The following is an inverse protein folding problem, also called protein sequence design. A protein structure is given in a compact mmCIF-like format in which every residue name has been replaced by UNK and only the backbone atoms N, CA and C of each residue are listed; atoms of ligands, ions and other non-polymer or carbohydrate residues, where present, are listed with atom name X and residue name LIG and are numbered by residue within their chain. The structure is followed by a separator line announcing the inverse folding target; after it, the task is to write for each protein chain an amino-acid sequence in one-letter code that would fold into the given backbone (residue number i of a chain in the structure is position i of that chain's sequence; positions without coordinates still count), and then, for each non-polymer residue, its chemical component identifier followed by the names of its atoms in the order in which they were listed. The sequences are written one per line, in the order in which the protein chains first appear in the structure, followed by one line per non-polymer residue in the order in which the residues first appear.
data_IF_036896082316
#
_entry.id   IF_036896082316
#
_cell.length_a   1.000
_cell.length_b   1.000
_cell.length_c   1.000
_cell.angle_alpha   90.00
_cell.angle_beta   90.00
_cell.angle_gamma   90.00
#
_symmetry.space_group_name_H-M   'P 1'
#
loop_
_entity.id
_entity.type
_entity.pdbx_description
1 polymer ?
#
# COMPACT_ATOMS: atom_id res chain seq x y z
N UNK A 1 -5.87 -17.28 45.30
CA UNK A 1 -5.63 -17.54 43.85
C UNK A 1 -6.14 -16.35 43.05
N UNK A 2 -5.55 -15.36 42.95
CA UNK A 2 -6.48 -14.93 41.83
C UNK A 2 -5.74 -15.66 40.55
N UNK A 3 -7.38 -16.24 39.66
CA UNK A 3 -7.26 -16.65 38.04
C UNK A 3 -6.30 -15.78 37.27
N UNK A 4 -5.14 -16.32 36.98
CA UNK A 4 -3.91 -15.57 35.23
C UNK A 4 -5.10 -15.83 34.47
N UNK A 5 -6.40 -15.34 34.03
CA UNK A 5 -7.01 -15.61 32.90
C UNK A 5 -6.33 -14.07 31.95
N UNK A 6 -6.00 -14.67 31.51
CA UNK A 6 -5.69 -13.62 29.77
C UNK A 6 -6.44 -12.66 29.58
N UNK A 7 -6.25 -11.34 29.50
CA UNK A 7 -6.77 -10.52 29.02
C UNK A 7 -7.01 -10.86 27.22
N UNK A 8 -7.72 -10.98 26.33
CA UNK A 8 -7.55 -11.48 25.23
C UNK A 8 -8.28 -9.90 24.45
N UNK A 9 -8.10 -9.74 23.04
CA UNK A 9 -8.65 -8.55 22.62
C UNK A 9 -9.43 -7.89 22.56
N UNK A 10 -10.69 -8.99 22.55
CA UNK A 10 -12.04 -8.23 22.52
C UNK A 10 -12.41 -7.44 23.80
N UNK A 11 -11.98 -8.10 25.24
CA UNK A 11 -12.32 -7.18 26.38
C UNK A 11 -11.62 -6.04 26.19
N UNK A 12 -10.50 -5.15 25.64
CA UNK A 12 -10.10 -3.83 25.29
C UNK A 12 -10.71 -3.26 24.51
N UNK A 13 -11.20 -3.80 23.42
CA UNK A 13 -12.15 -3.32 22.65
C UNK A 13 -13.40 -2.39 23.11
N UNK A 14 -14.09 -3.53 24.23
CA UNK A 14 -15.08 -2.86 24.81
C UNK A 14 -15.00 -2.44 26.01
N UNK A 15 -14.11 -2.24 26.55
CA UNK A 15 -13.39 -1.12 27.56
C UNK A 15 -13.45 0.19 26.67
N UNK A 16 -12.18 -0.03 25.48
CA UNK A 16 -12.36 1.55 24.74
C UNK A 16 -13.44 1.88 24.52
N UNK A 17 -14.63 0.94 23.59
CA UNK A 17 -15.85 1.71 23.41
C UNK A 17 -16.47 2.12 24.57
N UNK A 18 -16.55 1.83 25.87
CA UNK A 18 -17.19 2.52 27.60
C UNK A 18 -16.82 3.60 27.91
N UNK A 19 -14.82 3.28 27.34
CA UNK A 19 -14.26 4.67 28.12
C UNK A 19 -14.85 5.93 27.13
N UNK A 20 -15.13 5.75 25.93
CA UNK A 20 -15.44 7.05 25.54
C UNK A 20 -16.40 7.60 25.11
N UNK A 21 -17.76 6.71 25.13
CA UNK A 21 -18.75 6.81 25.02
C UNK A 21 -19.71 6.15 25.78
N UNK A 22 -19.18 5.70 27.29
CA UNK A 22 -20.30 5.33 28.48
C UNK A 22 -21.06 6.24 29.24
N UNK A 23 -22.34 5.61 29.67
CA UNK A 23 -22.53 4.44 29.61
C UNK A 23 -23.54 3.65 28.48
N UNK A 24 -22.97 2.41 27.94
CA UNK A 24 -23.76 1.83 26.86
C UNK A 24 -24.84 0.98 26.96
N UNK A 25 -25.46 0.38 26.48
CA UNK A 25 -26.07 -0.70 26.10
C UNK A 25 -25.95 -2.16 25.20
N UNK A 26 -26.35 -3.23 25.87
CA UNK A 26 -25.43 -4.57 24.91
C UNK A 26 -25.54 -4.46 23.57
N UNK A 27 -26.75 -4.06 23.22
CA UNK A 27 -26.77 -3.41 21.54
C UNK A 27 -25.97 -2.22 21.07
N UNK A 28 -25.69 -1.82 21.88
CA UNK A 28 -24.77 -0.19 21.26
C UNK A 28 -23.46 -0.75 21.60
N UNK A 29 -22.95 -2.20 22.13
CA UNK A 29 -21.71 -2.87 21.86
C UNK A 29 -22.01 -3.87 21.35
N UNK A 30 -22.56 -4.17 20.65
CA UNK A 30 -22.88 -5.27 19.64
C UNK A 30 -22.92 -4.29 18.22
N UNK A 31 -23.41 -3.83 18.54
CA UNK A 31 -23.35 -2.64 16.70
C UNK A 31 -22.11 -2.06 16.61
N UNK A 32 -21.16 -1.54 17.75
CA UNK A 32 -19.65 -1.12 17.41
C UNK A 32 -18.69 -2.05 16.71
N UNK A 33 -19.35 -3.12 17.56
CA UNK A 33 -18.25 -4.68 17.19
C UNK A 33 -18.95 -5.00 15.83
N UNK A 34 -19.63 -4.86 15.54
CA UNK A 34 -20.12 -4.85 14.01
C UNK A 34 -19.60 -3.97 12.80
N UNK A 35 -19.74 -2.76 13.16
CA UNK A 35 -19.50 -1.62 12.23
C UNK A 35 -17.81 -1.87 12.80
N UNK A 36 -16.99 -2.41 13.58
CA UNK A 36 -15.48 -2.51 13.54
C UNK A 36 -15.27 -3.51 12.43
N UNK A 37 -15.89 -4.89 12.81
CA UNK A 37 -15.54 -5.70 11.90
C UNK A 37 -16.17 -5.34 10.18
N UNK A 38 -16.96 -4.78 9.62
CA UNK A 38 -17.35 -4.83 8.87
C UNK A 38 -16.38 -3.68 8.23
N UNK A 39 -16.37 -2.59 8.76
CA UNK A 39 -14.91 -1.73 8.12
C UNK A 39 -13.50 -2.55 8.27
N UNK A 40 -13.13 -3.59 8.99
CA UNK A 40 -12.04 -4.38 8.90
C UNK A 40 -12.05 -5.08 7.63
N UNK A 41 -12.89 -6.05 6.70
CA UNK A 41 -13.03 -6.90 5.97
C UNK A 41 -12.63 -6.73 5.40
N UNK A 42 -11.97 -5.55 4.73
CA UNK A 42 -11.15 -5.84 3.12
C UNK A 42 -9.86 -4.43 2.80
N UNK A 43 -9.10 -4.62 4.36
CA UNK A 43 -7.56 -4.09 4.30
C UNK A 43 -7.50 -5.29 4.08
N UNK A 44 -6.65 -5.16 2.57
CA UNK A 44 -6.46 -6.73 2.12
C UNK A 44 -5.05 -7.60 2.94
N UNK A 45 -5.54 -8.24 3.69
CA UNK A 45 -4.33 -9.45 3.90
C UNK A 45 -3.59 -9.58 3.11
N UNK A 46 -2.48 -9.48 3.53
CA UNK A 46 -0.66 -9.59 2.84
C UNK A 46 -0.69 -10.80 3.05
N UNK A 47 -0.46 -11.26 2.12
CA UNK A 47 0.49 -12.51 1.56
C UNK A 47 1.38 -13.22 2.77
N UNK A 48 1.46 -14.10 3.29
CA UNK A 48 2.67 -14.47 4.61
C UNK A 48 4.03 -14.22 4.38
N UNK A 49 4.36 -13.26 4.75
CA UNK A 49 6.06 -13.02 5.28
C UNK A 49 6.42 -11.81 5.61
N UNK A 50 6.32 -10.98 6.08
CA UNK A 50 6.48 -9.75 6.53
C UNK A 50 6.22 -9.16 8.18
N UNK A 51 7.75 -9.02 9.01
CA UNK A 51 7.84 -9.11 10.30
C UNK A 51 7.50 -7.99 10.98
N UNK A 52 7.29 -6.68 10.18
CA UNK A 52 6.90 -5.54 10.79
C UNK A 52 5.43 -5.04 10.42
N UNK A 53 4.25 -5.69 9.40
CA UNK A 53 3.22 -5.68 10.00
C UNK A 53 2.19 -6.85 10.34
N UNK A 54 3.41 -7.71 10.93
CA UNK A 54 2.79 -8.59 12.05
C UNK A 54 2.79 -8.32 13.65
N UNK A 55 2.89 -7.07 13.89
CA UNK A 55 2.99 -6.22 15.18
C UNK A 55 1.60 -5.50 15.25
N UNK A 56 1.11 -4.53 14.20
CA UNK A 56 0.62 -3.80 14.29
C UNK A 56 -1.03 -4.20 13.39
N UNK A 57 -1.22 -5.06 12.27
CA UNK A 57 -1.79 -6.11 11.70
C UNK A 57 -2.17 -7.18 12.38
N UNK A 58 -1.00 -7.93 13.45
CA UNK A 58 -1.26 -8.92 14.31
C UNK A 58 -2.24 -8.77 15.48
N UNK A 59 -2.27 -7.54 15.55
CA UNK A 59 -3.11 -7.45 17.06
C UNK A 59 -4.70 -7.00 16.45
N UNK A 60 -4.90 -6.02 15.17
CA UNK A 60 -6.16 -5.68 14.80
C UNK A 60 -6.53 -7.46 13.95
N UNK A 61 -5.93 -8.51 13.69
CA UNK A 61 -5.99 -9.34 12.71
C UNK A 61 -6.35 -10.66 13.65
N UNK A 62 -5.80 -10.59 15.02
CA UNK A 62 -6.16 -11.37 15.86
C UNK A 62 -6.97 -11.18 16.51
N UNK A 63 -7.33 -9.56 16.34
CA UNK A 63 -8.68 -9.13 17.67
C UNK A 63 -9.84 -9.33 16.66
N UNK A 64 -9.67 -9.06 15.50
CA UNK A 64 -10.79 -9.69 14.34
C UNK A 64 -11.21 -11.46 14.13
N UNK A 65 -10.38 -12.09 14.19
CA UNK A 65 -9.93 -13.23 14.39
C UNK A 65 -10.38 -14.19 15.48
N UNK A 66 -10.21 -13.54 16.72
CA UNK A 66 -11.01 -13.37 17.70
C UNK A 66 -12.62 -13.22 18.16
N UNK A 67 -12.66 -12.03 17.66
CA UNK A 67 -14.06 -10.94 16.97
C UNK A 67 -14.82 -12.30 15.71
N UNK A 68 -14.33 -13.17 15.37
CA UNK A 68 -14.89 -13.66 13.83
C UNK A 68 -14.41 -15.43 14.22
N UNK A 69 -13.92 -16.04 15.07
CA UNK A 69 -14.28 -17.04 16.07
C UNK A 69 -15.44 -17.55 16.44
N UNK A 70 -15.37 -16.30 17.34
CA UNK A 70 -16.32 -15.81 18.42
C UNK A 70 -17.65 -15.74 17.41
N UNK A 71 -18.04 -15.40 16.28
CA UNK A 71 -19.24 -15.41 15.39
C UNK A 71 -19.87 -16.50 14.89
N UNK A 72 -18.68 -17.30 14.59
CA UNK A 72 -19.06 -18.36 13.34
C UNK A 72 -19.55 -19.61 14.35
N UNK A 73 -19.25 -19.23 15.77
CA UNK A 73 -20.08 -20.48 16.97
C UNK A 73 -21.30 -19.53 17.39
N UNK A 74 -22.24 -20.10 16.89
CA UNK A 74 -23.57 -19.58 16.98
C UNK A 74 -24.57 -19.57 18.43
N UNK A 75 -23.85 -18.55 18.78
CA UNK A 75 -24.48 -18.43 20.37
C UNK A 75 -24.38 -17.02 20.63
N UNK A 76 -25.69 -16.15 20.15
CA UNK A 76 -26.71 -14.97 21.08
C UNK A 76 -25.69 -15.29 22.42
N UNK A 77 -25.25 -14.13 22.69
CA UNK A 77 -25.25 -13.72 23.95
C UNK A 77 -23.21 -13.46 24.23
N UNK A 78 -22.58 -13.11 23.43
CA UNK A 78 -20.91 -13.53 23.97
C UNK A 78 -20.69 -12.20 24.22
N UNK A 79 -20.92 -10.76 23.34
CA UNK A 79 -20.69 -9.71 23.70
C UNK A 79 -21.24 -9.52 25.92
N UNK A 80 -22.39 -9.72 26.00
CA UNK A 80 -22.55 -10.37 27.26
C UNK A 80 -21.86 -10.66 28.17
N UNK A 81 -21.52 -12.40 27.83
CA UNK A 81 -20.34 -12.93 28.44
C UNK A 81 -19.14 -12.37 29.00
N UNK A 82 -18.54 -10.98 28.20
CA UNK A 82 -17.39 -10.83 27.76
C UNK A 82 -17.69 -9.56 29.08
N UNK A 83 -18.81 -9.00 28.82
CA UNK A 83 -19.21 -7.66 29.89
C UNK A 83 -19.52 -8.52 31.20
N UNK A 84 -20.08 -9.71 31.27
CA UNK A 84 -19.60 -10.75 32.17
C UNK A 84 -18.31 -10.76 33.13
N UNK A 85 -17.80 -11.32 32.36
CA UNK A 85 -16.30 -11.44 32.54
C UNK A 85 -15.62 -10.26 33.22
N UNK A 86 -15.55 -8.37 32.83
CA UNK A 86 -15.38 -8.01 32.50
C UNK A 86 -15.67 -7.07 34.44
N UNK A 87 -17.06 -7.50 34.34
CA UNK A 87 -17.43 -7.43 35.96
C UNK A 87 -17.07 -8.12 36.64
N UNK A 88 -16.91 -9.42 36.43
CA UNK A 88 -16.01 -10.12 37.48
C UNK A 88 -14.58 -9.71 37.80
N UNK A 89 -14.02 -9.57 36.99
CA UNK A 89 -12.80 -8.70 37.53
C UNK A 89 -12.89 -7.05 37.79
N UNK A 90 -14.04 -6.76 37.73
CA UNK A 90 -14.45 -5.46 38.76
C UNK A 90 -14.00 -4.02 37.57
N UNK A 91 -13.51 -4.64 36.36
CA UNK A 91 -13.82 -3.10 35.58
C UNK A 91 -14.71 -2.66 34.66
N UNK A 92 -15.73 -3.25 34.75
CA UNK A 92 -17.43 -2.89 34.68
C UNK A 92 -18.63 -2.89 35.30
N UNK A 93 -19.17 -2.36 35.35
CA UNK A 93 -20.67 -2.59 36.32
C UNK A 93 -21.67 -2.21 35.12
N UNK A 94 -22.89 -2.84 35.51
CA UNK A 94 -24.18 -2.66 34.89
C UNK A 94 -25.32 -2.32 36.20
N UNK A 95 -25.74 -1.15 35.47
CA UNK A 95 -26.53 -0.32 36.04
C UNK A 95 -27.67 0.26 34.91
N UNK A 96 -29.23 -0.33 35.23
CA UNK A 96 -30.28 -0.09 34.91
C UNK A 96 -30.52 -0.45 32.88
N UNK A 97 -29.51 -2.07 32.81
CA UNK A 97 -29.53 -2.36 31.81
C UNK A 97 -27.91 -1.83 30.72
N UNK A 98 -27.38 -0.78 31.66
CA UNK A 98 -26.31 -0.14 30.65
C UNK A 98 -25.20 -0.56 31.51
N UNK A 99 -24.04 -0.92 30.63
CA UNK A 99 -22.20 -1.20 30.89
C UNK A 99 -22.10 0.15 31.37
N UNK A 100 -20.82 0.39 32.61
CA UNK A 100 -19.81 1.40 32.03
C UNK A 100 -18.85 1.24 33.18
N UNK A 101 -17.93 2.09 33.27
CA UNK A 101 -16.29 1.29 34.05
C UNK A 101 -16.53 1.97 35.47
N UNK A 102 -15.89 0.91 36.10
CA UNK A 102 -15.54 1.51 37.22
C UNK A 102 -14.21 2.07 37.02
N UNK A 103 -13.93 2.92 38.74
CA UNK A 103 -12.82 3.43 38.57
C UNK A 103 -11.52 2.85 38.20
N UNK A 104 -11.16 1.81 38.50
CA UNK A 104 -10.49 0.83 37.93
C UNK A 104 -10.19 0.43 36.62
N UNK A 105 -11.31 0.32 36.01
CA UNK A 105 -11.50 0.22 34.50
C UNK A 105 -11.36 1.28 33.72
N UNK A 106 -11.79 2.27 34.36
CA UNK A 106 -11.11 3.82 33.82
C UNK A 106 -10.13 3.68 33.61
N UNK A 107 -9.37 3.48 34.50
CA UNK A 107 -7.57 3.64 34.65
C UNK A 107 -7.16 2.47 33.64
N UNK A 108 -7.38 1.47 33.86
CA UNK A 108 -6.66 0.17 32.81
C UNK A 108 -7.43 0.82 31.27
N UNK A 109 -8.54 1.25 31.12
CA UNK A 109 -8.84 1.29 29.44
C UNK A 109 -8.25 2.56 28.61
N UNK A 110 -7.68 3.54 29.94
CA UNK A 110 -6.97 4.52 29.58
C UNK A 110 -5.38 4.21 28.91
N UNK A 111 -4.85 2.90 29.95
CA UNK A 111 -3.55 2.56 29.57
C UNK A 111 -3.74 1.50 28.20
N UNK A 112 -4.96 1.36 27.69
CA UNK A 112 -5.09 0.81 26.78
C UNK A 112 -5.00 1.76 25.26
N UNK A 113 -5.68 2.57 25.85
CA UNK A 113 -5.58 3.70 24.56
C UNK A 113 -3.98 4.69 24.56
N UNK A 114 -3.88 4.49 25.41
CA UNK A 114 -2.63 5.48 25.50
C UNK A 114 -1.82 4.47 24.73
N UNK A 115 -1.18 3.19 25.05
CA UNK A 115 -0.26 2.56 24.43
C UNK A 115 -0.52 2.34 22.90
N UNK A 116 -2.15 2.41 22.46
CA UNK A 116 -1.93 2.22 21.38
C UNK A 116 -1.89 3.23 20.59
N UNK A 117 -2.29 4.42 20.98
CA UNK A 117 -2.00 5.99 20.35
C UNK A 117 -0.30 5.92 20.48
N UNK A 118 0.00 5.53 21.19
CA UNK A 118 1.78 5.76 21.27
C UNK A 118 2.49 4.68 20.02
N UNK A 119 1.79 3.51 20.43
CA UNK A 119 2.62 2.83 18.72
C UNK A 119 1.83 2.81 17.63
N UNK A 120 0.80 3.24 17.26
CA UNK A 120 0.13 3.60 16.04
C UNK A 120 1.06 5.06 15.73
N UNK A 121 1.48 6.10 16.76
CA UNK A 121 2.38 7.05 16.60
C UNK A 121 3.45 7.25 15.68
N UNK A 122 4.03 6.37 16.59
CA UNK A 122 5.61 5.65 16.58
C UNK A 122 5.61 4.96 14.35
N UNK A 123 4.63 4.37 14.37
CA UNK A 123 5.01 3.34 13.16
C UNK A 123 4.32 4.72 12.16
N UNK A 124 3.25 5.64 12.37
CA UNK A 124 2.85 6.67 11.66
C UNK A 124 3.64 7.63 11.08
N UNK A 125 4.90 7.80 11.96
CA UNK A 125 5.63 8.95 11.93
C UNK A 125 7.18 8.80 11.20
N UNK A 126 7.56 7.15 11.42
CA UNK A 126 8.99 6.94 11.13
C UNK A 126 9.21 6.17 9.22
N UNK A 127 7.35 5.52 9.18
CA UNK A 127 7.49 4.20 8.40
C UNK A 127 6.35 4.35 7.22
N UNK A 128 5.47 5.24 7.60
CA UNK A 128 4.16 5.22 6.92
C UNK A 128 3.83 7.02 6.29
N UNK A 129 4.57 7.81 6.90
CA UNK A 129 4.76 9.20 6.11
C UNK A 129 4.98 9.27 4.98
N UNK A 130 4.74 10.02 3.99
CA UNK A 130 4.69 10.13 2.32
C UNK A 130 5.78 10.00 2.06
N UNK A 131 6.64 11.71 2.89
CA UNK A 131 8.02 11.67 2.84
C UNK A 131 9.47 10.98 3.20
N UNK A 132 8.81 10.10 4.05
CA UNK A 132 9.86 8.74 4.85
C UNK A 132 9.64 7.66 3.65
N UNK A 133 9.12 7.47 2.98
CA UNK A 133 8.34 6.34 2.02
C UNK A 133 9.41 6.74 0.73
N UNK A 134 9.07 8.16 0.03
CA UNK A 134 9.75 8.51 -0.80
C UNK A 134 10.82 8.32 -0.54
N UNK A 135 11.71 8.62 0.70
CA UNK A 135 13.14 9.07 0.46
C UNK A 135 13.61 7.46 0.55
N UNK A 136 13.14 6.54 1.36
CA UNK A 136 13.63 5.25 1.67
C UNK A 136 13.29 4.48 0.25
N UNK A 137 13.11 4.75 -0.87
CA UNK A 137 11.98 4.45 -2.13
C UNK A 137 13.68 4.83 -2.87
N UNK A 138 13.45 6.00 -2.91
CA UNK A 138 14.82 6.89 -3.77
C UNK A 138 15.78 6.18 -3.12
N UNK A 139 16.47 5.98 -2.04
CA UNK A 139 17.86 5.26 -1.71
C UNK A 139 17.94 3.80 -1.59
N UNK A 140 17.23 3.31 -2.30
CA UNK A 140 16.79 2.06 -2.43
C UNK A 140 16.94 1.79 -4.01
N UNK A 141 16.57 2.66 -4.51
CA UNK A 141 16.16 2.59 -6.30
C UNK A 141 17.92 3.34 -6.61
N UNK A 142 18.39 4.01 -6.25
CA UNK A 142 19.48 4.79 -5.90
C UNK A 142 20.53 3.33 -5.86
N UNK A 143 20.49 2.56 -5.20
CA UNK A 143 21.49 1.53 -4.57
C UNK A 143 21.34 0.28 -6.30
N UNK A 144 19.84 -0.24 -6.15
CA UNK A 144 19.99 -0.60 -7.14
C UNK A 144 20.08 -0.45 -8.42
N UNK A 145 20.38 0.85 -8.93
CA UNK A 145 21.11 1.23 -10.34
C UNK A 145 22.32 0.98 -10.14
N UNK A 146 23.30 1.42 -9.13
CA UNK A 146 24.28 0.93 -8.82
C UNK A 146 24.54 -0.24 -9.41
N UNK A 147 24.24 -1.51 -8.72
CA UNK A 147 24.45 -2.78 -8.18
C UNK A 147 24.34 -3.51 -9.90
N UNK A 148 22.91 -2.97 -10.35
CA UNK A 148 22.69 -3.77 -12.01
C UNK A 148 23.48 -2.61 -12.81
N UNK A 149 23.39 -1.70 -13.00
CA UNK A 149 24.65 -0.80 -13.95
C UNK A 149 26.15 -1.69 -14.05
N UNK A 150 26.39 -1.72 -12.86
CA UNK A 150 28.15 -1.92 -12.29
C UNK A 150 28.14 -3.12 -13.00
N UNK A 151 26.92 -4.31 -12.19
CA UNK A 151 26.92 -6.06 -12.63
C UNK A 151 26.69 -6.20 -14.05
N UNK A 152 26.28 -5.40 -15.02
CA UNK A 152 26.03 -5.03 -16.02
C UNK A 152 26.84 -5.12 -17.02
N UNK A 153 27.77 -4.27 -16.67
CA UNK A 153 29.17 -4.07 -17.06
C UNK A 153 30.35 -4.86 -16.68
N UNK A 154 30.09 -5.74 -15.77
CA UNK A 154 31.15 -6.63 -15.28
C UNK A 154 30.50 -7.67 -15.74
N UNK A 155 29.69 -8.85 -15.78
CA UNK A 155 29.11 -9.47 -16.20
C UNK A 155 29.30 -9.81 -17.79
N UNK A 156 28.92 -8.32 -18.36
CA UNK A 156 29.06 -8.44 -20.44
C UNK A 156 27.48 -8.67 -20.67
N UNK A 157 26.44 -8.53 -19.71
CA UNK A 157 25.22 -8.58 -19.86
C UNK A 157 25.07 -7.01 -20.32
N UNK A 158 24.65 -6.99 -21.64
CA UNK A 158 23.52 -5.85 -22.41
C UNK A 158 22.71 -5.62 -22.10
N UNK A 159 21.51 -6.60 -21.36
CA UNK A 159 20.36 -6.99 -20.78
C UNK A 159 20.23 -5.95 -19.68
N UNK A 160 21.05 -6.20 -18.48
CA UNK A 160 21.12 -5.78 -17.44
C UNK A 160 22.05 -4.76 -17.37
N UNK A 161 22.58 -4.40 -18.46
CA UNK A 161 23.57 -2.83 -18.65
C UNK A 161 22.44 -1.72 -18.96
N UNK A 162 21.34 -2.32 -19.81
CA UNK A 162 20.16 -1.84 -20.47
C UNK A 162 19.20 -1.02 -19.17
N UNK A 163 18.83 -2.12 -18.26
CA UNK A 163 18.28 -1.82 -17.08
C UNK A 163 18.83 -1.06 -15.92
N UNK A 164 19.89 -1.39 -15.86
CA UNK A 164 20.75 -0.58 -14.80
C UNK A 164 20.77 0.96 -15.46
N UNK A 165 21.23 1.17 -16.78
CA UNK A 165 21.00 2.46 -17.37
C UNK A 165 19.88 3.35 -16.73
N UNK A 166 18.67 3.01 -17.27
CA UNK A 166 17.55 3.14 -17.26
C UNK A 166 17.12 3.42 -15.46
N UNK A 167 17.05 2.65 -14.81
CA UNK A 167 17.30 2.85 -13.51
C UNK A 167 17.97 4.11 -13.35
N UNK A 168 19.22 4.17 -13.35
CA UNK A 168 20.67 5.61 -13.66
C UNK A 168 20.14 6.63 -13.58
N UNK A 169 19.32 6.63 -14.77
CA UNK A 169 18.45 7.71 -15.63
C UNK A 169 17.55 8.74 -14.78
N UNK A 170 16.66 7.51 -14.36
CA UNK A 170 15.67 8.13 -13.68
C UNK A 170 16.56 8.54 -12.12
N UNK A 171 16.81 7.99 -11.42
CA UNK A 171 17.98 9.08 -10.13
C UNK A 171 18.47 10.06 -10.93
N UNK A 172 19.18 10.18 -12.01
CA UNK A 172 20.09 11.41 -12.48
C UNK A 172 18.98 12.11 -13.15
N UNK A 173 17.45 11.93 -13.23
CA UNK A 173 16.51 12.71 -13.82
C UNK A 173 15.92 13.44 -12.38
N UNK A 174 15.72 12.68 -11.79
CA UNK A 174 15.20 13.34 -10.25
C UNK A 174 16.35 13.97 -9.73
N UNK A 175 17.50 14.15 -9.95
CA UNK A 175 18.69 14.91 -9.54
C UNK A 175 18.50 16.62 -9.99
N UNK A 176 18.51 16.21 -11.56
CA UNK A 176 18.43 17.17 -12.58
C UNK A 176 17.28 17.88 -11.92
N UNK A 177 16.12 17.86 -11.91
CA UNK A 177 14.83 18.38 -11.97
C UNK A 177 14.81 19.33 -10.51
N UNK A 178 15.38 18.38 -9.62
CA UNK A 178 15.26 19.12 -8.15
C UNK A 178 16.46 20.56 -8.59
N UNK A 179 17.92 20.43 -9.16
CA UNK A 179 18.71 21.01 -9.20
C UNK A 179 18.19 22.13 -10.50
N UNK A 180 17.16 21.99 -11.70
CA UNK A 180 16.74 22.97 -12.27
C UNK A 180 15.64 23.79 -11.83
N UNK A 181 14.96 23.49 -10.38
CA UNK A 181 14.10 23.72 -9.69
C UNK A 181 15.04 24.83 -8.48
N UNK A 182 15.62 24.70 -8.32
CA UNK A 182 16.86 25.28 -7.07
C UNK A 182 17.43 26.18 -7.40
N UNK A 183 17.50 26.83 -8.82
CA UNK A 183 18.79 27.47 -10.06
C UNK A 183 17.66 27.93 -10.82
N UNK A 184 16.30 28.03 -10.73
CA UNK A 184 15.42 28.72 -11.40
C UNK A 184 15.58 28.19 -12.86
N UNK A 185 16.41 27.18 -13.09
CA UNK A 185 16.47 26.84 -14.63
C UNK A 185 16.15 25.83 -14.86
N UNK A 186 14.50 25.64 -14.98
CA UNK A 186 13.84 24.08 -15.25
C UNK A 186 13.90 23.63 -16.26
N UNK A 187 14.33 24.64 -17.84
CA UNK A 187 13.77 24.55 -18.55
C UNK A 187 15.34 23.60 -19.08
N UNK A 188 16.57 24.38 -18.80
CA UNK A 188 17.65 23.52 -19.38
C UNK A 188 18.01 22.13 -18.35
N UNK A 189 17.30 21.75 -17.69
CA UNK A 189 17.12 20.74 -16.31
C UNK A 189 16.71 19.92 -17.20
N UNK A 190 15.19 19.90 -17.76
CA UNK A 190 14.45 19.04 -18.24
C UNK A 190 14.97 18.85 -19.90
N UNK A 191 15.63 20.05 -20.51
CA UNK A 191 16.22 19.44 -22.03
C UNK A 191 17.47 18.32 -21.30
N UNK A 192 18.22 18.70 -20.32
CA UNK A 192 19.64 18.01 -20.13
C UNK A 192 19.30 16.64 -19.93
N UNK A 193 17.78 15.99 -19.23
CA UNK A 193 17.43 14.79 -19.18
C UNK A 193 16.88 14.38 -20.26
N UNK A 194 16.47 15.18 -21.31
CA UNK A 194 15.78 14.47 -22.25
C UNK A 194 17.02 14.35 -23.03
N UNK A 195 18.08 14.35 -23.51
CA UNK A 195 19.24 14.42 -24.26
C UNK A 195 19.91 13.21 -23.52
N UNK A 196 20.10 13.21 -22.22
CA UNK A 196 20.59 12.22 -21.36
C UNK A 196 19.88 11.04 -21.70
N UNK A 197 18.60 11.01 -21.70
CA UNK A 197 17.66 9.52 -22.39
C UNK A 197 17.97 8.99 -23.57
N UNK A 198 17.57 9.91 -24.43
CA UNK A 198 18.32 9.65 -25.40
C UNK A 198 19.42 9.54 -26.10
N UNK A 199 20.57 9.68 -25.32
CA UNK A 199 21.98 9.53 -25.67
C UNK A 199 22.19 8.14 -25.21
N UNK A 200 21.38 7.43 -24.02
CA UNK A 200 21.16 6.13 -23.11
C UNK A 200 21.14 5.58 -24.17
N UNK A 201 19.42 5.57 -24.42
CA UNK A 201 18.95 4.81 -25.30
C UNK A 201 19.51 4.13 -26.99
N UNK A 202 19.79 5.30 -27.43
CA UNK A 202 20.78 5.37 -28.55
C UNK A 202 21.98 4.37 -28.74
N UNK A 203 23.08 4.73 -27.48
CA UNK A 203 23.82 3.75 -27.14
C UNK A 203 23.71 2.58 -26.74
N UNK A 204 22.46 2.36 -25.99
CA UNK A 204 22.15 0.60 -25.44
C UNK A 204 21.46 0.26 -26.86
N UNK A 205 20.96 0.71 -27.61
CA UNK A 205 20.45 0.36 -29.05
C UNK A 205 21.82 0.04 -29.57
N UNK A 206 22.61 0.67 -30.47
CA UNK A 206 23.27 0.20 -31.07
C UNK A 206 24.35 -0.84 -30.54
N UNK A 207 24.70 -1.12 -29.17
CA UNK A 207 25.56 -2.38 -28.74
C UNK A 207 24.59 -3.85 -29.03
N UNK A 208 23.38 -3.75 -28.93
CA UNK A 208 22.04 -4.41 -29.35
C UNK A 208 22.30 -4.47 -30.17
N UNK A 209 21.80 -3.73 -31.04
CA UNK A 209 22.05 -4.37 -32.77
C UNK A 209 23.17 -4.87 -32.99
N UNK A 210 24.36 -4.43 -32.83
CA UNK A 210 25.88 -4.98 -32.91
C UNK A 210 26.36 -6.38 -32.63
N UNK A 211 25.98 -6.89 -31.42
CA UNK A 211 25.93 -7.92 -30.20
C UNK A 211 24.60 -9.04 -31.11
N UNK A 212 23.00 -8.45 -31.66
CA UNK A 212 22.75 -9.58 -32.43
C UNK A 212 23.29 -9.27 -33.93
N UNK A 213 24.05 -8.83 -34.95
CA UNK A 213 24.90 -9.04 -35.80
C UNK A 213 25.64 -9.89 -35.62
N UNK A 214 26.27 -9.50 -34.93
CA UNK A 214 27.35 -10.42 -34.44
C UNK A 214 26.98 -12.14 -33.92
N UNK A 215 26.30 -12.30 -33.23
CA UNK A 215 25.18 -13.55 -32.97
C UNK A 215 25.01 -13.95 -33.96
N UNK A 216 24.31 -12.92 -35.07
CA UNK A 216 23.83 -13.99 -36.56
C UNK A 216 25.12 -14.61 -37.55
N UNK A 217 26.45 -13.63 -37.47
CA UNK A 217 27.78 -13.90 -37.90
C UNK A 217 28.43 -14.68 -37.41
N UNK A 218 27.85 -15.51 -36.16
CA UNK A 218 29.20 -16.06 -34.97
C UNK A 218 29.88 -15.79 -34.46
N UNK A 219 30.16 -14.24 -34.61
CA UNK A 219 30.97 -13.65 -33.85
C UNK A 219 31.07 -13.46 -32.18
N UNK A 220 30.08 -13.97 -32.10
CA UNK A 220 29.21 -12.87 -30.67
C UNK A 220 30.04 -13.31 -29.71
N UNK A 221 30.74 -12.69 -28.57
CA UNK A 221 31.77 -12.91 -27.55
C UNK A 221 30.69 -13.34 -26.15
N UNK A 222 30.12 -14.29 -25.87
CA UNK A 222 29.79 -14.68 -24.91
C UNK A 222 29.38 -13.77 -23.67
N UNK A 223 28.27 -13.75 -22.89
CA UNK A 223 27.93 -13.35 -21.52
C UNK A 223 29.23 -13.76 -20.66
N UNK A 224 30.26 -13.23 -20.10
CA UNK A 224 31.41 -13.46 -18.88
C UNK A 224 31.11 -14.51 -17.61
N UNK A 225 29.46 -13.46 -17.31
CA UNK A 225 29.25 -14.29 -16.15
C UNK A 225 28.08 -13.78 -15.86
N UNK A 226 27.39 -14.66 -16.38
CA UNK A 226 25.52 -15.02 -16.73
C UNK A 226 24.84 -15.53 -15.04
N UNK A 227 25.81 -16.45 -14.25
CA UNK A 227 25.57 -15.96 -13.17
C UNK A 227 25.13 -15.11 -11.82
N UNK A 228 26.18 -14.23 -12.07
CA UNK A 228 25.83 -12.26 -11.37
C UNK A 228 24.86 -11.65 -12.12
N UNK A 229 24.81 -12.01 -13.42
CA UNK A 229 23.38 -11.37 -13.66
C UNK A 229 22.00 -11.72 -13.03
N UNK A 230 22.12 -13.21 -13.03
CA UNK A 230 20.77 -13.78 -12.77
C UNK A 230 20.98 -13.49 -11.10
N UNK A 231 21.89 -12.90 -10.17
CA UNK A 231 21.59 -13.35 -8.90
C UNK A 231 21.44 -11.40 -8.60
N UNK A 232 22.09 -10.71 -9.04
CA UNK A 232 21.90 -9.26 -9.18
C UNK A 232 20.84 -9.10 -9.56
N UNK A 233 20.04 -9.55 -10.67
CA UNK A 233 18.78 -9.34 -11.11
C UNK A 233 17.85 -10.15 -10.29
N UNK A 234 17.82 -11.24 -9.39
CA UNK A 234 17.25 -11.46 -8.61
C UNK A 234 17.00 -11.05 -6.95
N UNK A 235 17.81 -10.04 -6.58
CA UNK A 235 17.57 -9.07 -5.64
C UNK A 235 16.87 -8.30 -5.88
N UNK A 236 17.51 -7.68 -7.24
CA UNK A 236 16.59 -6.33 -7.44
C UNK A 236 15.33 -6.63 -7.49
N UNK A 237 14.97 -7.37 -8.45
CA UNK A 237 13.39 -8.50 -8.32
C UNK A 237 12.82 -8.19 -6.85
N UNK A 238 13.03 -9.39 -5.49
CA UNK A 238 13.23 -8.86 -4.38
C UNK A 238 12.82 -7.28 -3.97
N UNK A 239 13.67 -6.83 -4.13
CA UNK A 239 13.51 -5.26 -3.81
C UNK A 239 12.37 -4.21 -4.44
N UNK A 240 12.12 -4.87 -6.04
CA UNK A 240 11.11 -3.93 -6.59
C UNK A 240 10.29 -4.64 -6.09
N UNK A 241 9.72 -5.92 -5.91
CA UNK A 241 8.64 -6.42 -5.25
C UNK A 241 8.40 -5.96 -4.28
N UNK A 242 9.21 -6.02 -3.05
CA UNK A 242 9.02 -5.01 -1.91
C UNK A 242 8.86 -3.49 -1.65
N UNK A 243 9.54 -3.14 -3.01
CA UNK A 243 9.19 -1.47 -3.26
C UNK A 243 7.56 -1.14 -3.95
N UNK A 244 7.13 -2.38 -4.36
CA UNK A 244 5.28 -2.11 -4.99
C UNK A 244 4.25 -2.32 -4.39
N UNK A 245 4.88 -3.77 -2.97
CA UNK A 245 3.64 -3.75 -2.20
C UNK A 245 3.73 -2.20 -1.43
N UNK A 246 5.10 -1.86 -0.68
CA UNK A 246 5.48 -0.89 0.23
C UNK A 246 5.17 0.24 -0.19
N UNK A 247 5.36 1.16 -1.24
CA UNK A 247 5.15 2.03 -1.73
C UNK A 247 3.43 2.63 -1.97
N UNK A 248 2.92 0.93 -3.18
CA UNK A 248 1.30 0.83 -3.42
C UNK A 248 0.80 1.00 -1.64
N UNK A 249 0.99 0.77 -0.74
CA UNK A 249 0.20 0.75 0.42
C UNK A 249 0.73 2.05 1.38
N UNK A 250 2.01 2.42 1.42
CA UNK A 250 1.56 4.10 2.11
C UNK A 250 1.20 5.06 1.09
N UNK A 251 0.96 4.97 -0.44
CA UNK A 251 0.29 5.54 -1.51
C UNK A 251 -1.24 5.60 -1.29
N UNK A 252 -1.47 4.22 -0.86
CA UNK A 252 -2.78 4.23 -0.63
C UNK A 252 -3.50 4.72 0.86
N UNK A 253 -2.75 4.53 1.74
CA UNK A 253 -3.46 4.79 2.63
C UNK A 253 -3.24 6.10 3.16
N UNK A 254 -2.15 6.97 2.75
CA UNK A 254 -1.94 8.65 2.51
C UNK A 254 -2.61 9.34 1.41
N UNK A 255 -3.57 8.97 0.14
CA UNK A 255 -4.28 9.16 -0.56
C UNK A 255 -3.08 10.12 -1.31
N UNK A 256 -1.62 9.53 -1.45
CA UNK A 256 -0.73 10.11 -2.36
C UNK A 256 -0.67 9.55 -3.78
N UNK A 257 -1.24 9.97 -4.62
CA UNK A 257 -1.05 9.56 -6.14
C UNK A 257 0.26 9.11 -6.54
N UNK A 258 1.57 9.98 -6.30
CA UNK A 258 3.10 9.87 -6.13
C UNK A 258 3.86 8.41 -5.81
N UNK A 259 3.23 8.29 -4.95
CA UNK A 259 3.81 6.98 -4.53
C UNK A 259 2.94 5.86 -5.07
N UNK A 260 1.74 5.89 -5.15
CA UNK A 260 1.10 4.83 -6.13
C UNK A 260 1.53 4.75 -7.81
N UNK A 261 1.99 5.88 -8.28
CA UNK A 261 2.80 5.89 -9.63
C UNK A 261 4.20 4.97 -9.47
N UNK A 262 4.90 5.44 -8.32
CA UNK A 262 6.07 4.77 -8.20
C UNK A 262 5.43 3.35 -7.86
N UNK A 263 4.89 2.83 -7.70
CA UNK A 263 3.97 1.35 -7.36
C UNK A 263 4.29 0.80 -8.87
N UNK A 264 3.64 1.48 -9.45
CA UNK A 264 3.19 1.11 -10.84
C UNK A 264 4.85 0.81 -11.68
N UNK A 265 5.77 1.42 -11.45
CA UNK A 265 7.04 1.65 -11.96
C UNK A 265 7.70 0.54 -11.08
N UNK A 266 7.78 0.26 -10.01
CA UNK A 266 8.42 -0.60 -9.49
C UNK A 266 7.99 -2.32 -9.84
N UNK A 267 6.32 -2.56 -10.58
CA UNK A 267 5.99 -3.57 -10.88
C UNK A 267 6.75 -3.62 -12.44
N UNK A 268 6.68 -2.54 -13.34
CA UNK A 268 7.67 -2.25 -14.53
C UNK A 268 9.45 -2.73 -14.32
N UNK A 269 9.76 -2.66 -13.29
CA UNK A 269 11.20 -3.48 -12.99
C UNK A 269 10.72 -4.87 -12.54
N UNK A 270 10.17 -5.35 -12.20
CA UNK A 270 10.05 -6.56 -12.00
C UNK A 270 9.77 -7.80 -13.41
N UNK A 271 8.86 -7.03 -14.06
CA UNK A 271 8.80 -7.62 -15.28
C UNK A 271 9.98 -7.48 -16.47
N UNK A 272 11.00 -6.41 -16.59
CA UNK A 272 12.11 -6.42 -16.84
C UNK A 272 12.96 -6.84 -16.59
N UNK A 273 12.82 -7.23 -15.26
CA UNK A 273 13.85 -7.66 -14.42
C UNK A 273 13.99 -9.72 -14.62
N UNK A 274 12.76 -10.27 -14.70
CA UNK A 274 12.35 -11.00 -15.35
C UNK A 274 12.65 -11.35 -16.84
N UNK A 275 12.54 -10.92 -17.48
CA UNK A 275 13.48 -10.34 -18.66
C UNK A 275 15.01 -10.63 -19.13
N UNK A 276 15.50 -9.88 -18.36
CA UNK A 276 16.82 -9.91 -17.55
C UNK A 276 17.21 -11.46 -17.52
N UNK A 277 17.01 -11.70 -16.54
CA UNK A 277 17.22 -13.25 -15.62
C UNK A 277 17.02 -14.24 -17.08
N UNK A 278 16.00 -14.13 -17.52
CA UNK A 278 15.49 -15.37 -18.98
C UNK A 278 16.72 -15.28 -20.24
N UNK A 279 17.05 -13.79 -20.41
CA UNK A 279 18.43 -13.57 -21.56
C UNK A 279 19.82 -14.48 -20.93
N UNK A 280 19.54 -14.07 -19.21
CA UNK A 280 21.04 -14.81 -18.77
C UNK A 280 21.18 -16.19 -19.02
N UNK A 281 19.69 -17.22 -18.58
CA UNK A 281 19.48 -18.30 -18.43
C UNK A 281 19.37 -19.27 -20.09
N UNK A 282 19.26 -18.03 -20.88
CA UNK A 282 19.53 -18.51 -22.22
C UNK A 282 21.01 -18.80 -22.94
N UNK A 283 21.79 -17.52 -22.34
CA UNK A 283 23.04 -17.67 -22.40
C UNK A 283 23.73 -18.88 -21.61
N UNK A 284 22.99 -19.16 -20.83
CA UNK A 284 23.28 -20.70 -20.17
C UNK A 284 23.51 -21.65 -20.86
N UNK A 285 21.90 -21.77 -21.93
CA UNK A 285 21.56 -22.62 -22.98
C UNK A 285 22.66 -22.79 -24.04
N UNK A 286 23.73 -21.78 -24.21
CA UNK A 286 24.23 -21.69 -25.78
C UNK A 286 23.85 -20.62 -26.27
N UNK A 287 22.43 -20.04 -26.24
CA UNK A 287 21.70 -19.17 -26.90
C UNK A 287 22.34 -17.88 -26.48
N UNK A 288 22.87 -17.05 -27.12
CA UNK A 288 23.48 -15.90 -26.77
C UNK A 288 23.12 -14.83 -27.42
N UNK A 289 22.02 -14.32 -28.02
CA UNK A 289 21.32 -13.43 -28.68
C UNK A 289 20.24 -12.75 -27.97
N UNK A 290 19.73 -13.49 -26.81
CA UNK A 290 18.23 -13.24 -26.17
C UNK A 290 18.82 -11.82 -25.45
N UNK A 291 19.94 -12.01 -24.99
CA UNK A 291 20.03 -10.68 -23.92
C UNK A 291 20.15 -9.55 -24.44
N UNK A 292 20.60 -9.57 -25.83
CA UNK A 292 20.70 -8.54 -27.03
C UNK A 292 19.41 -8.11 -27.04
N UNK A 293 18.33 -9.00 -27.47
CA UNK A 293 16.85 -8.69 -28.07
C UNK A 293 16.46 -8.15 -26.82
N UNK A 294 16.57 -8.68 -25.41
CA UNK A 294 15.55 -8.09 -24.23
C UNK A 294 16.31 -6.38 -24.14
N UNK A 295 17.86 -6.21 -24.29
CA UNK A 295 18.74 -4.98 -24.50
C UNK A 295 17.73 -3.94 -25.02
N UNK A 296 17.24 -4.25 -26.12
CA UNK A 296 16.98 -3.85 -27.62
C UNK A 296 15.65 -3.31 -27.25
N UNK A 297 14.91 -4.05 -26.45
CA UNK A 297 13.22 -4.10 -25.78
C UNK A 297 13.13 -3.00 -25.19
N UNK A 298 14.40 -3.14 -23.84
CA UNK A 298 14.47 -1.82 -23.09
C UNK A 298 14.91 -0.57 -23.67
N UNK A 299 15.91 -0.38 -24.45
CA UNK A 299 16.15 0.82 -25.10
C UNK A 299 14.79 1.46 -25.50
N UNK A 300 14.44 0.74 -26.54
CA UNK A 300 12.75 1.26 -26.79
C UNK A 300 11.76 1.56 -26.11
N UNK A 301 12.02 1.50 -24.92
CA UNK A 301 11.40 1.89 -23.84
C UNK A 301 11.65 3.30 -23.39
N UNK A 302 13.26 3.09 -22.72
CA UNK A 302 13.38 4.64 -22.34
C UNK A 302 13.81 5.67 -23.88
N UNK A 303 13.72 5.62 -25.06
CA UNK A 303 13.72 6.12 -26.36
C UNK A 303 11.98 6.53 -26.47
N UNK A 304 11.25 5.36 -26.09
CA UNK A 304 9.62 6.61 -26.56
C UNK A 304 9.52 7.56 -25.09
N UNK A 305 9.78 7.11 -23.80
CA UNK A 305 10.08 8.03 -22.74
C UNK A 305 10.52 9.41 -22.48
N UNK A 306 11.86 9.41 -23.33
CA UNK A 306 12.53 10.38 -24.28
C UNK A 306 11.56 11.52 -24.78
N UNK A 307 10.46 10.53 -25.81
CA UNK A 307 10.33 11.06 -26.57
C UNK A 307 8.63 11.39 -25.94
N UNK A 308 8.43 10.73 -25.20
CA UNK A 308 6.83 11.12 -24.18
C UNK A 308 7.43 12.74 -23.27
N UNK A 309 8.43 12.94 -22.77
CA UNK A 309 8.88 13.75 -22.42
C UNK A 309 9.12 14.97 -23.32
N UNK A 310 9.78 15.09 -24.09
CA UNK A 310 10.04 15.51 -25.24
C UNK A 310 9.03 16.45 -25.52
N UNK A 311 7.36 15.80 -25.99
CA UNK A 311 6.30 16.15 -26.07
C UNK A 311 5.70 16.92 -25.47
N UNK A 312 5.77 16.89 -24.02
CA UNK A 312 5.11 16.84 -23.17
C UNK A 312 6.03 18.34 -22.77
N UNK A 313 7.69 18.79 -22.98
CA UNK A 313 8.62 20.06 -22.52
C UNK A 313 7.82 21.10 -23.70
N UNK A 314 7.51 20.56 -25.07
CA UNK A 314 7.28 21.17 -26.12
C UNK A 314 5.78 21.87 -25.80
N UNK A 315 4.44 21.11 -25.47
CA UNK A 315 3.46 22.01 -25.21
C UNK A 315 3.11 22.40 -24.43
N UNK A 316 4.04 22.40 -23.20
CA UNK A 316 4.01 22.87 -22.18
C UNK A 316 4.68 24.75 -22.13
N UNK A 317 5.46 24.53 -23.25
CA UNK A 317 6.50 26.18 -23.66
C UNK A 317 5.25 26.64 -24.83
N UNK A 318 4.48 25.86 -25.58
CA UNK A 318 3.17 26.64 -26.69
C UNK A 318 1.96 27.07 -25.61
N UNK A 319 2.06 27.02 -24.34
CA UNK A 319 0.80 27.44 -23.80
C UNK A 319 -0.52 26.72 -24.01
N UNK A 320 -0.39 25.59 -24.22
CA UNK A 320 -1.40 24.81 -24.57
C UNK A 320 -2.14 24.29 -23.38
N UNK A 321 -2.86 24.12 -22.57
CA UNK A 321 -3.37 23.71 -20.88
C UNK A 321 -3.37 22.43 -21.53
N UNK A 322 -2.93 21.86 -20.48
CA UNK A 322 -2.50 20.20 -20.37
C UNK A 322 -3.86 19.21 -19.80
N UNK A 323 -4.29 18.43 -20.97
CA UNK A 323 -5.12 17.84 -20.79
C UNK A 323 -4.56 16.69 -20.37
N UNK A 324 -5.16 16.58 -18.50
CA UNK A 324 -4.18 15.30 -17.76
C UNK A 324 -5.11 14.33 -17.59
N UNK A 325 -6.26 14.59 -18.47
CA UNK A 325 -7.45 13.45 -18.60
C UNK A 325 -6.73 11.67 -19.11
N UNK A 326 -5.34 11.38 -19.45
CA UNK A 326 -4.78 10.50 -19.80
C UNK A 326 -3.82 10.05 -18.53
N UNK A 327 -4.16 11.12 -17.73
CA UNK A 327 -3.47 10.17 -16.10
C UNK A 327 -4.76 10.29 -14.79
N UNK A 328 -5.28 9.88 -16.06
CA UNK A 328 -6.64 9.04 -14.57
C UNK A 328 -6.35 8.04 -13.62
N UNK A 329 -6.41 9.59 -12.68
CA UNK A 329 -6.10 9.17 -11.25
C UNK A 329 -7.47 8.07 -10.99
N UNK A 330 -6.87 6.83 -10.53
CA UNK A 330 -7.53 5.34 -10.31
C UNK A 330 -8.82 5.57 -9.32
N UNK A 331 -8.75 7.05 -8.81
CA UNK A 331 -9.33 7.32 -7.65
C UNK A 331 -10.66 7.08 -7.28
N UNK A 332 -11.44 7.27 -8.01
CA UNK A 332 -12.67 6.76 -7.66
C UNK A 332 -13.17 5.81 -7.26
N UNK A 333 -12.74 4.97 -8.24
CA UNK A 333 -12.88 3.36 -8.27
C UNK A 333 -13.08 2.53 -6.68
N UNK A 334 -12.31 2.77 -6.01
CA UNK A 334 -11.43 1.85 -5.39
C UNK A 334 -11.67 2.20 -3.89
N UNK A 335 -12.33 3.39 -3.49
CA UNK A 335 -12.73 3.94 -2.54
C UNK A 335 -14.26 3.74 -2.18
N UNK A 336 -15.18 3.88 -2.96
CA UNK A 336 -16.39 3.44 -3.28
C UNK A 336 -16.52 2.35 -2.85
N UNK A 337 -15.98 1.36 -3.08
CA UNK A 337 -16.19 -0.18 -3.33
C UNK A 337 -15.94 -0.96 -1.88
N UNK A 338 -15.21 -0.45 -0.80
CA UNK A 338 -15.09 -0.98 0.43
C UNK A 338 -16.28 -0.03 1.34
N UNK A 339 -16.68 0.88 0.81
CA UNK A 339 -17.68 1.52 1.59
C UNK A 339 -18.78 0.98 1.51
N UNK A 340 -19.06 0.83 -0.07
CA UNK A 340 -20.21 -0.08 -0.76
C UNK A 340 -20.60 -1.46 0.36
N UNK A 341 -19.39 -1.74 0.35
CA UNK A 341 -19.64 -3.39 1.22
C UNK A 341 -19.56 -3.41 2.66
N UNK A 342 -18.90 -2.33 3.04
CA UNK A 342 -19.51 -2.11 4.30
C UNK A 342 -20.90 -1.91 4.72
N UNK A 343 -21.69 -0.45 3.79
CA UNK A 343 -23.15 -0.58 3.71
C UNK A 343 -23.74 -1.98 3.74
N UNK A 344 -23.58 -2.72 2.73
CA UNK A 344 -24.09 -4.25 2.57
C UNK A 344 -24.14 -4.71 3.78
N UNK A 345 -22.71 -5.13 4.57
CA UNK A 345 -22.71 -6.05 5.61
C UNK A 345 -24.02 -5.30 7.08
N UNK A 346 -23.93 -3.98 6.95
CA UNK A 346 -24.23 -3.35 8.13
C UNK A 346 -25.77 -3.57 7.74
N UNK A 347 -26.28 -2.97 6.38
CA UNK A 347 -27.93 -3.68 5.75
C UNK A 347 -28.02 -5.00 6.40
N UNK A 348 -27.64 -6.13 6.45
CA UNK A 348 -27.52 -7.43 6.56
C UNK A 348 -27.18 -7.91 8.04
N UNK A 349 -26.76 -7.30 8.78
CA UNK A 349 -26.97 -7.05 10.13
C UNK A 349 -28.09 -6.31 10.35
N UNK A 350 -28.98 -5.45 10.15
CA UNK A 350 -29.99 -4.72 10.62
C UNK A 350 -31.01 -5.72 10.37
N UNK A 351 -31.18 -6.07 8.89
CA UNK A 351 -32.12 -7.12 8.69
C UNK A 351 -31.90 -8.73 9.48
N UNK A 352 -30.98 -8.81 10.29
CA UNK A 352 -30.84 -9.95 10.82
C UNK A 352 -31.08 -10.11 12.09
N UNK A 353 -31.11 -8.81 13.31
CA UNK A 353 -31.10 -8.57 14.51
C UNK A 353 -32.82 -8.13 14.67
N UNK A 354 -33.70 -7.63 13.46
CA UNK A 354 -35.21 -7.32 14.11
C UNK A 354 -35.77 -7.11 13.33
N UNK A 355 -37.27 -7.05 13.43
CA UNK A 355 -38.60 -6.66 12.56
C UNK A 355 -38.38 -5.85 11.35
N UNK A 356 -39.26 -6.25 10.79
CA UNK A 356 -39.12 -5.19 8.95
C UNK A 356 -38.95 -3.59 9.88
N UNK A 357 -37.73 -3.53 9.29
CA UNK A 357 -37.59 -2.08 8.88
C UNK A 357 -38.09 -1.38 7.76
N UNK A 358 -38.13 -0.15 7.67
CA UNK A 358 -38.30 0.46 6.64
C UNK A 358 -37.45 1.60 6.13
N UNK A 359 -37.05 1.80 5.14
CA UNK A 359 -36.40 2.53 4.20
C UNK A 359 -35.78 3.49 4.91
N UNK A 360 -36.36 4.18 5.51
CA UNK A 360 -35.92 5.82 6.33
C UNK A 360 -35.29 5.31 7.52
N UNK A 361 -35.36 4.25 8.33
CA UNK A 361 -34.81 3.32 9.66
C UNK A 361 -34.02 2.74 9.23
N UNK A 362 -33.47 2.38 7.86
CA UNK A 362 -32.32 1.59 7.34
C UNK A 362 -31.34 2.83 7.34
N UNK A 363 -31.53 4.21 6.85
CA UNK A 363 -30.82 5.01 5.87
C UNK A 363 -30.56 5.96 7.11
N UNK A 364 -30.95 6.34 8.64
CA UNK A 364 -30.88 6.66 10.13
C UNK A 364 -29.85 5.69 10.09
N UNK A 365 -30.18 4.78 10.14
CA UNK A 365 -29.23 4.08 10.90
C UNK A 365 -27.59 3.77 10.26
N UNK A 366 -27.95 3.77 9.15
CA UNK A 366 -26.82 4.17 7.97
C UNK A 366 -26.20 5.07 8.42
N UNK A 367 -26.29 6.67 8.20
CA UNK A 367 -26.01 7.80 8.95
C UNK A 367 -25.51 7.43 9.91
N UNK A 368 -25.96 6.79 11.35
CA UNK A 368 -25.43 7.18 12.53
C UNK A 368 -24.40 6.40 12.65
N UNK A 369 -24.41 5.34 11.87
CA UNK A 369 -23.31 4.63 11.80
C UNK A 369 -21.94 4.65 11.55
N UNK A 370 -22.46 5.21 10.34
CA UNK A 370 -21.36 5.63 9.52
C UNK A 370 -20.76 7.38 9.45
N UNK A 371 -21.41 7.99 10.57
CA UNK A 371 -21.08 9.52 10.64
C UNK A 371 -20.11 9.70 10.98
N UNK A 372 -18.63 10.95 10.55
CA UNK A 372 -17.75 11.00 10.90
C UNK A 372 -17.30 11.09 12.81
N UNK A 373 -18.56 11.52 13.12
CA UNK A 373 -18.17 11.42 14.63
C UNK A 373 -18.86 10.07 15.45
N UNK A 374 -18.83 9.27 15.12
CA UNK A 374 -19.24 7.80 15.73
C UNK A 374 -17.96 7.46 15.96
N UNK A 375 -17.85 7.26 17.17
CA UNK A 375 -16.27 6.62 17.93
C UNK A 375 -16.87 5.13 17.70
N UNK A 376 -15.57 4.53 16.76
CA UNK A 376 -15.74 3.15 16.75
C UNK A 376 -14.24 2.46 17.03
N UNK A 377 -14.12 2.16 18.12
CA UNK A 377 -12.83 1.46 18.78
C UNK A 377 -11.84 0.95 17.83
N UNK A 378 -10.43 1.06 18.47
CA UNK A 378 -8.84 1.30 17.72
C UNK A 378 -9.47 1.97 16.18
N UNK A 379 -10.37 2.46 15.10
CA UNK A 379 -10.12 2.40 14.51
C UNK A 379 -9.95 4.37 14.16
N UNK A 380 -11.00 4.54 15.48
CA UNK A 380 -10.96 6.20 15.52
C UNK A 380 -9.25 6.62 16.14
N UNK A 381 -8.73 5.73 16.94
CA UNK A 381 -7.33 6.18 17.51
C UNK A 381 -6.64 6.22 16.45
N UNK A 382 -6.94 5.48 15.37
CA UNK A 382 -6.52 5.62 13.80
C UNK A 382 -6.13 6.58 13.13
N UNK A 383 -7.03 7.06 13.56
CA UNK A 383 -7.65 8.24 12.37
C UNK A 383 -7.97 7.34 10.97
N UNK A 384 -8.47 6.48 11.34
CA UNK A 384 -8.84 5.36 10.15
C UNK A 384 -10.41 5.30 9.40
N UNK A 385 -10.88 6.13 10.23
CA UNK A 385 -12.47 6.74 10.36
C UNK A 385 -12.73 7.44 9.23
N UNK A 386 -13.99 7.27 8.82
CA UNK A 386 -14.98 7.78 7.46
C UNK A 386 -14.35 9.04 7.99
N UNK A 387 -13.49 10.39 6.84
CA UNK A 387 -14.10 11.49 7.51
C UNK A 387 -14.88 12.63 6.52
N UNK A 388 -15.81 12.15 6.01
CA UNK A 388 -16.69 12.45 5.37
C UNK A 388 -18.37 11.87 5.07
N UNK A 389 -19.26 12.91 5.19
CA UNK A 389 -20.39 12.49 5.41
C UNK A 389 -20.96 11.85 3.92
N UNK A 390 -21.42 10.78 3.87
CA UNK A 390 -22.38 9.76 2.67
C UNK A 390 -23.38 10.30 2.14
N UNK A 391 -24.40 10.38 1.21
CA UNK A 391 -25.29 11.11 1.08
C UNK A 391 -26.19 9.25 0.84
N UNK A 392 -26.30 9.19 2.04
CA UNK A 392 -27.22 7.48 1.39
C UNK A 392 -28.84 7.77 1.19
N UNK A 393 -29.29 8.90 0.59
CA UNK A 393 -30.61 8.80 0.36
C UNK A 393 -30.40 8.83 -1.51
N UNK A 394 -29.04 9.70 -2.11
CA UNK A 394 -29.13 10.04 -3.47
C UNK A 394 -28.70 8.55 -4.09
N UNK A 395 -28.02 7.51 -3.59
CA UNK A 395 -27.79 6.77 -4.35
C UNK A 395 -28.60 5.65 -4.58
N UNK A 396 -29.59 5.69 -4.06
CA UNK A 396 -30.58 4.81 -4.00
C UNK A 396 -31.75 5.42 -5.07
N UNK A 397 -31.66 6.61 -5.93
CA UNK A 397 -32.68 7.07 -6.82
C UNK A 397 -32.17 6.59 -7.67
N UNK A 398 -30.55 6.47 -8.20
CA UNK A 398 -30.04 6.03 -9.23
C UNK A 398 -30.30 5.03 -9.45
#
# INVERSE_FOLDING_TARGET
MKTDKNILGYDRFLMMALLKEGPLTLEELDDKTILFLSLIWYQQVPEKGEPLMERLFFTLSHLRSELENERKDKRVGKTEDECEKLIDYGWVKLDDGRYSLTREGEKEAQQFVQNMERKAALVRKDFFKPDAAAKNTTVLDAFLAVMKLGSGLVSGSVGLTADGTDATMDTISAFMVWLGIKYHRETLSTLLVIFGLFFASLSIGYDSVTHLISAFYGTLTPMGMPYLAILVEGIAILAAVFLFYYQRYVGKVNSNLTLISQSVDSKNHIFIGFSVIAGAVFTLQGIFFVDSLIALFISIGIFKDATDLLREAISARKGEEEDYSQYKLPMEECWEDNKIRAFQNWILYILWTGDRKTRKEIIASLEQAFNPKNYIPVLSELNATCSEVHDFEGDWEK
#
